data_IF_896215569264
#
_entry.id   IF_896215569264
#
_cell.length_a   1.000
_cell.length_b   1.000
_cell.length_c   1.000
_cell.angle_alpha   90.00
_cell.angle_beta   90.00
_cell.angle_gamma   90.00
#
_symmetry.space_group_name_H-M   'P 1'
#
loop_
_entity.id
_entity.type
_entity.pdbx_description
1 polymer ?
#
# COMPACT_ATOMS: atom_id res chain seq x y z
N UNK A 1 -21.46 -7.81 -4.51
CA UNK A 1 -20.44 -8.72 -4.81
C UNK A 1 -20.43 -10.03 -3.96
N UNK A 2 -20.24 -11.01 -4.23
CA UNK A 2 -20.39 -11.99 -3.74
C UNK A 2 -19.06 -12.53 -2.83
N UNK A 3 -19.25 -13.59 -1.98
CA UNK A 3 -17.92 -13.78 -0.89
C UNK A 3 -16.71 -14.55 -1.75
N UNK A 4 -17.43 -15.19 -2.74
CA UNK A 4 -16.05 -15.90 -3.98
C UNK A 4 -15.45 -15.00 -4.46
N UNK A 5 -15.92 -13.23 -5.01
CA UNK A 5 -15.01 -12.08 -5.30
C UNK A 5 -14.47 -11.51 -4.28
N UNK A 6 -14.86 -11.42 -2.26
CA UNK A 6 -13.98 -10.82 -2.19
C UNK A 6 -12.56 -12.10 -1.39
N UNK A 7 -12.86 -13.17 -1.49
CA UNK A 7 -11.70 -14.38 -1.61
C UNK A 7 -10.78 -13.78 -2.76
N UNK A 8 -10.99 -13.97 -3.80
CA UNK A 8 -10.09 -13.89 -5.27
C UNK A 8 -9.30 -12.38 -4.90
N UNK A 9 -10.26 -11.32 -4.60
CA UNK A 9 -9.68 -10.18 -4.42
C UNK A 9 -8.55 -10.33 -3.28
N UNK A 10 -8.70 -10.69 -1.90
CA UNK A 10 -7.65 -10.93 -1.13
C UNK A 10 -6.14 -12.06 -1.89
N UNK A 11 -6.61 -12.52 -2.43
CA UNK A 11 -5.89 -13.73 -2.80
C UNK A 11 -4.72 -12.75 -3.98
N UNK A 12 -5.51 -11.87 -4.72
CA UNK A 12 -4.65 -11.03 -5.23
C UNK A 12 -3.81 -9.93 -4.71
N UNK A 13 -4.37 -9.40 -3.60
CA UNK A 13 -3.86 -8.51 -2.71
C UNK A 13 -2.64 -8.69 -2.25
N UNK A 14 -2.66 -10.46 -1.58
CA UNK A 14 -1.61 -10.90 -1.02
C UNK A 14 -0.79 -11.56 -2.03
N UNK A 15 -0.56 -11.92 -3.56
CA UNK A 15 0.45 -12.02 -3.94
C UNK A 15 1.09 -10.57 -4.47
N UNK A 16 -0.16 -9.33 -4.40
CA UNK A 16 0.15 -8.35 -5.17
C UNK A 16 1.79 -7.54 -3.90
N UNK A 17 1.39 -7.60 -2.66
CA UNK A 17 1.97 -7.47 -1.34
C UNK A 17 3.47 -8.34 -1.59
N UNK A 18 3.40 -9.79 -2.10
CA UNK A 18 4.18 -11.04 -1.48
C UNK A 18 5.86 -10.18 -2.93
N UNK A 19 4.99 -9.70 -3.90
CA UNK A 19 5.66 -9.48 -5.17
C UNK A 19 6.31 -8.09 -4.97
N UNK A 20 5.41 -6.99 -4.22
CA UNK A 20 5.94 -5.57 -3.92
C UNK A 20 7.36 -5.84 -2.90
N UNK A 21 7.03 -6.51 -1.69
CA UNK A 21 7.93 -6.37 -0.62
C UNK A 21 8.98 -7.35 -0.35
N UNK A 22 8.91 -8.39 -1.05
CA UNK A 22 9.08 -9.77 -0.68
C UNK A 22 9.04 -10.18 0.32
N UNK A 23 7.77 -10.56 0.66
CA UNK A 23 7.23 -11.29 2.06
C UNK A 23 5.76 -10.72 2.14
N UNK A 24 5.12 -11.19 2.57
CA UNK A 24 3.76 -11.01 2.97
C UNK A 24 2.92 -11.53 4.17
N UNK A 25 1.89 -10.73 4.32
CA UNK A 25 1.24 -10.71 5.55
C UNK A 25 0.09 -10.14 5.87
N UNK A 26 -0.91 -10.23 6.94
CA UNK A 26 -1.93 -9.62 6.86
C UNK A 26 -1.73 -7.82 7.39
N UNK A 27 -0.16 -7.56 8.23
CA UNK A 27 -0.26 -6.07 8.17
C UNK A 27 -0.14 -5.49 7.37
N UNK A 28 1.03 -6.24 6.61
CA UNK A 28 1.77 -5.49 5.04
C UNK A 28 0.63 -5.34 4.10
N UNK A 29 -0.66 -6.25 3.91
CA UNK A 29 -1.15 -6.23 2.96
C UNK A 29 -1.94 -5.18 3.06
N UNK A 30 -2.47 -5.06 4.67
CA UNK A 30 -3.44 -3.60 5.42
C UNK A 30 -2.52 -2.32 4.85
N UNK A 31 -1.23 -2.58 4.92
CA UNK A 31 -0.59 -1.29 4.74
C UNK A 31 -0.68 -0.72 2.45
N UNK A 32 -0.16 -1.75 2.22
CA UNK A 32 -0.33 -2.11 0.93
C UNK A 32 -1.43 -1.31 0.48
N UNK A 33 -2.73 -2.31 1.06
CA UNK A 33 -4.21 -1.34 0.25
C UNK A 33 -4.67 0.39 0.74
N UNK A 34 -3.92 0.55 1.85
CA UNK A 34 -4.05 1.95 2.29
C UNK A 34 -3.27 2.73 1.57
N UNK A 35 -1.83 2.28 1.89
CA UNK A 35 -1.22 2.83 0.12
C UNK A 35 -1.66 3.15 -0.93
N UNK A 36 -2.18 1.74 -2.23
CA UNK A 36 -2.69 2.23 -2.89
C UNK A 36 -3.79 2.80 -2.93
N UNK A 37 -5.12 2.74 -2.23
CA UNK A 37 -5.95 3.85 -2.09
C UNK A 37 -5.75 5.52 -1.93
N UNK A 38 -5.10 5.55 -0.82
CA UNK A 38 -4.87 6.86 -0.74
C UNK A 38 -4.14 7.25 -2.00
N UNK A 39 -3.08 6.86 -2.43
CA UNK A 39 -2.14 7.00 -4.14
C UNK A 39 -3.20 6.97 -4.80
N UNK A 40 -4.11 6.50 -5.24
CA UNK A 40 -5.33 6.49 -6.29
C UNK A 40 -5.84 7.85 -5.73
N UNK A 41 -6.53 7.90 -4.84
CA UNK A 41 -7.40 9.05 -4.27
C UNK A 41 -6.19 10.39 -4.54
N UNK A 42 -4.94 10.62 -4.38
CA UNK A 42 -4.06 11.71 -4.59
C UNK A 42 -4.11 11.92 -6.23
N UNK A 43 -3.92 10.87 -7.03
CA UNK A 43 -3.90 11.39 -8.23
C UNK A 43 -5.09 11.81 -8.84
N UNK A 44 -6.38 10.88 -8.79
CA UNK A 44 -7.44 10.63 -9.32
C UNK A 44 -8.38 12.18 -8.59
N UNK A 45 -8.03 12.56 -7.37
CA UNK A 45 -8.75 13.75 -6.90
C UNK A 45 -8.30 14.38 -5.64
N UNK A 46 -7.05 15.00 -6.39
CA UNK A 46 -6.11 16.15 -5.70
C UNK A 46 -6.64 17.01 -4.72
N UNK A 47 -7.41 17.40 -4.62
CA UNK A 47 -8.67 18.20 -4.03
C UNK A 47 -8.87 17.51 -2.61
N UNK A 48 -9.56 16.44 -3.01
CA UNK A 48 -9.94 15.61 -1.52
C UNK A 48 -8.80 15.25 -1.07
N UNK A 49 -7.65 14.67 -1.45
CA UNK A 49 -6.39 14.33 -0.47
C UNK A 49 -6.15 15.66 0.10
N UNK A 50 -5.90 16.58 -0.68
CA UNK A 50 -5.42 18.21 0.11
C UNK A 50 -6.14 18.11 1.28
N UNK A 51 -7.71 18.29 1.05
CA UNK A 51 -8.84 18.70 2.28
C UNK A 51 -8.38 17.68 3.65
N UNK A 52 -8.73 16.57 2.98
CA UNK A 52 -7.96 14.96 4.48
C UNK A 52 -6.82 15.28 4.41
N UNK A 53 -5.37 16.02 3.90
CA UNK A 53 -4.67 16.20 4.76
C UNK A 53 -4.78 17.52 5.81
N UNK A 54 -5.42 18.16 5.49
CA UNK A 54 -5.49 19.75 6.29
C UNK A 54 -6.03 19.12 7.57
N UNK A 55 -6.98 18.36 7.05
CA UNK A 55 -7.67 18.39 8.39
C UNK A 55 -7.55 17.25 9.37
N UNK A 56 -6.97 16.63 9.38
CA UNK A 56 -5.73 15.57 9.95
C UNK A 56 -4.47 15.21 9.41
N UNK A 57 -3.67 16.36 10.33
CA UNK A 57 -2.28 16.55 9.65
C UNK A 57 -1.02 15.58 10.36
N UNK A 58 -1.82 14.63 11.41
CA UNK A 58 -1.32 13.40 12.34
C UNK A 58 -1.58 12.02 10.91
N UNK A 59 -2.34 12.04 10.59
CA UNK A 59 -2.67 10.94 9.47
C UNK A 59 -2.13 11.35 8.58
N UNK A 60 -1.74 12.04 7.73
CA UNK A 60 -0.92 12.50 6.65
C UNK A 60 0.79 12.21 7.24
N UNK A 61 1.06 13.06 8.59
CA UNK A 61 2.25 12.07 8.42
C UNK A 61 2.59 10.32 8.62
N UNK A 62 1.43 10.00 9.13
CA UNK A 62 1.19 8.39 9.29
C UNK A 62 1.51 7.89 8.11
N UNK A 63 0.77 8.52 7.02
CA UNK A 63 0.62 7.58 5.38
C UNK A 63 1.99 8.15 4.74
N UNK A 64 2.79 9.45 5.03
CA UNK A 64 3.87 9.49 4.60
C UNK A 64 5.05 8.55 5.32
N UNK A 65 5.04 8.41 6.95
CA UNK A 65 6.12 7.09 6.90
C UNK A 65 5.89 5.59 6.24
N UNK A 66 4.23 5.34 6.37
CA UNK A 66 3.55 3.98 5.68
C UNK A 66 4.25 4.19 4.26
N UNK A 67 4.50 5.37 3.36
CA UNK A 67 5.07 4.77 2.23
C UNK A 67 6.35 5.30 1.97
N UNK A 68 7.13 5.61 2.91
CA UNK A 68 8.57 5.41 2.92
C UNK A 68 8.60 3.61 3.67
N UNK A 69 8.25 3.42 4.35
CA UNK A 69 8.04 2.11 4.54
C UNK A 69 8.03 0.86 3.53
N UNK A 70 7.43 1.18 2.98
CA UNK A 70 6.85 0.26 1.65
C UNK A 70 8.09 0.42 0.47
N UNK A 71 8.10 2.02 0.52
CA UNK A 71 9.93 1.80 -0.82
C UNK A 71 10.56 1.41 -0.31
N UNK A 72 11.05 1.44 1.09
CA UNK A 72 12.13 0.85 1.69
C UNK A 72 12.02 -0.88 1.07
N UNK A 73 11.35 -1.39 1.64
CA UNK A 73 10.65 -2.72 1.85
C UNK A 73 10.88 -3.61 0.27
N UNK A 74 10.47 -2.73 -0.71
CA UNK A 74 10.62 -2.59 -1.67
C UNK A 74 11.95 -2.72 -2.54
N UNK A 75 12.62 -1.44 -2.21
CA UNK A 75 13.81 -1.53 -2.59
C UNK A 75 14.59 -3.23 -2.39
N UNK A 76 14.47 -2.79 -0.79
CA UNK A 76 15.20 -4.35 0.09
C UNK A 76 15.36 -5.54 -0.60
N UNK A 77 13.37 -5.83 -0.98
CA UNK A 77 12.89 -7.21 -2.32
C UNK A 77 13.68 -7.46 -3.53
N UNK A 78 13.83 -5.94 -4.45
CA UNK A 78 14.60 -6.13 -5.57
C UNK A 78 15.70 -5.98 -5.31
N UNK A 79 16.50 -5.60 -4.05
CA UNK A 79 18.01 -6.04 -3.71
C UNK A 79 18.44 -7.19 -3.67
N UNK A 80 17.18 -7.98 -2.94
CA UNK A 80 17.45 -9.78 -2.79
C UNK A 80 17.18 -10.33 -4.17
N UNK A 81 16.16 -9.62 -4.81
CA UNK A 81 16.26 -10.54 -6.19
C UNK A 81 16.88 -10.27 -7.50
N UNK A 82 18.01 -9.59 -7.31
CA UNK A 82 18.97 -9.30 -7.93
C UNK A 82 20.70 -9.94 -7.53
N UNK A 83 20.52 -10.85 -6.19
CA UNK A 83 21.31 -11.80 -5.58
C UNK A 83 21.62 -13.00 -6.60
N UNK A 84 22.73 -13.21 -6.93
CA UNK A 84 22.47 -14.42 -7.97
C UNK A 84 22.93 -15.66 -6.75
#
# INVERSE_FOLDING_TARGET
MDETFFRQFEALMDKYTELLLGQTNEKLKEKVKAWALYSHVAKSMPALAKHWNELYPEAKEQMKQLIAEIKRLNDEARANAKKP
#
